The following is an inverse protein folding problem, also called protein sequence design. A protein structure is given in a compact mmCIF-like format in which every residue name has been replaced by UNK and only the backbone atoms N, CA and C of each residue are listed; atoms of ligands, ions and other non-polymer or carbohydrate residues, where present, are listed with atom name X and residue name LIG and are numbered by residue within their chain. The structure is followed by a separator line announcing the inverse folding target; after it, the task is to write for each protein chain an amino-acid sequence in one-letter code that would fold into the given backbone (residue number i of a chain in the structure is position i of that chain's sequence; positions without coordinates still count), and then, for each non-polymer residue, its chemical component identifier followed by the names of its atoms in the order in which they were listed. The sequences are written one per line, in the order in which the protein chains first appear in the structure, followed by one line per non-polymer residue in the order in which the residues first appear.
data_IF_061530242666
#
_entry.id   IF_061530242666
#
_cell.length_a   1.000
_cell.length_b   1.000
_cell.length_c   1.000
_cell.angle_alpha   90.00
_cell.angle_beta   90.00
_cell.angle_gamma   90.00
#
_symmetry.space_group_name_H-M   'P 1'
#
loop_
_entity.id
_entity.type
_entity.pdbx_description
1 polymer ?
#
# COMPACT_ATOMS: atom_id res chain seq x y z
N UNK A 1 9.36 -4.08 -14.93
CA UNK A 1 10.69 -3.33 -14.40
C UNK A 1 9.65 -2.18 -14.05
N UNK A 2 10.11 -1.41 -13.50
CA UNK A 2 9.55 -0.03 -12.25
C UNK A 2 10.16 1.29 -12.97
N UNK A 3 9.99 2.48 -13.77
CA UNK A 3 10.40 3.21 -14.41
C UNK A 3 9.57 4.41 -13.95
N UNK A 4 10.36 5.63 -13.23
CA UNK A 4 9.33 6.80 -12.67
C UNK A 4 7.84 6.88 -12.07
N UNK A 5 8.36 5.58 -10.86
CA UNK A 5 6.81 5.37 -10.35
C UNK A 5 5.85 4.34 -11.40
N UNK A 6 5.99 4.16 -12.69
CA UNK A 6 5.04 3.51 -13.36
C UNK A 6 5.92 2.30 -13.48
N UNK A 7 5.46 1.30 -13.77
CA UNK A 7 5.60 -0.01 -13.70
C UNK A 7 4.84 -0.48 -15.56
N UNK A 8 6.42 -1.34 -16.06
CA UNK A 8 6.56 -1.20 -17.27
C UNK A 8 6.59 -3.03 -17.57
N UNK A 9 6.16 -3.61 -17.94
CA UNK A 9 5.95 -5.05 -18.76
C UNK A 9 7.15 -5.15 -20.17
N UNK A 10 7.42 -6.18 -20.14
CA UNK A 10 8.48 -6.46 -21.50
C UNK A 10 8.34 -8.11 -21.42
N UNK A 11 7.86 -7.51 -23.05
CA UNK A 11 7.72 -8.67 -23.78
C UNK A 11 9.43 -9.48 -24.36
N UNK A 12 9.29 -10.76 -24.73
CA UNK A 12 10.02 -11.64 -24.81
C UNK A 12 10.32 -11.50 -26.17
N UNK A 13 9.79 -11.14 -26.73
CA UNK A 13 9.24 -10.92 -28.48
C UNK A 13 9.99 -9.98 -29.10
N UNK A 14 10.53 -9.43 -30.36
CA UNK A 14 10.77 -8.37 -31.12
C UNK A 14 9.13 -7.46 -30.99
N UNK A 15 8.40 -7.97 -31.60
CA UNK A 15 7.38 -7.77 -32.51
C UNK A 15 5.79 -8.09 -31.39
N UNK A 16 4.88 -7.55 -30.44
CA UNK A 16 4.28 -8.13 -29.40
C UNK A 16 2.88 -7.81 -29.58
N UNK A 17 1.83 -8.87 -29.64
CA UNK A 17 0.50 -8.30 -29.14
C UNK A 17 0.11 -8.06 -27.82
N UNK A 18 -0.16 -7.26 -27.27
CA UNK A 18 -1.00 -7.24 -26.15
C UNK A 18 -2.25 -7.56 -25.37
N UNK A 19 -2.20 -8.24 -24.63
CA UNK A 19 -3.77 -8.42 -24.44
C UNK A 19 -3.87 -8.24 -22.70
N UNK A 20 -5.02 -7.73 -22.13
CA UNK A 20 -5.64 -7.63 -20.65
C UNK A 20 -6.87 -8.42 -20.40
N UNK A 21 -6.38 -9.16 -19.67
CA UNK A 21 -8.02 -10.38 -19.19
C UNK A 21 -8.84 -10.42 -20.41
N UNK A 22 -8.47 -11.07 -21.79
CA UNK A 22 -8.49 -11.33 -22.91
C UNK A 22 -9.26 -9.92 -23.69
N UNK A 23 -8.75 -8.45 -23.63
CA UNK A 23 -8.88 -7.51 -24.39
C UNK A 23 -7.46 -7.30 -24.93
N UNK A 24 -7.46 -7.39 -26.61
CA UNK A 24 -6.43 -7.07 -27.17
C UNK A 24 -5.88 -5.32 -26.79
N UNK A 25 -5.31 -5.19 -26.49
CA UNK A 25 -4.51 -3.71 -26.31
C UNK A 25 -3.72 -2.86 -27.73
N UNK A 26 -4.40 -2.01 -27.79
CA UNK A 26 -3.45 -0.93 -29.10
C UNK A 26 -2.24 -0.88 -28.98
N UNK A 27 -1.28 -1.68 -28.15
CA UNK A 27 0.35 -1.82 -28.49
C UNK A 27 0.74 -3.04 -28.93
N UNK A 28 1.77 -2.15 -29.80
CA UNK A 28 2.75 -3.25 -30.74
C UNK A 28 4.08 -2.94 -30.00
N UNK A 29 4.29 -2.33 -29.16
CA UNK A 29 5.48 -2.42 -28.38
C UNK A 29 6.31 -3.31 -27.17
N UNK A 30 7.77 -3.18 -27.87
CA UNK A 30 8.24 -4.30 -26.60
C UNK A 30 7.83 -4.45 -25.21
N UNK A 31 7.65 -3.18 -24.79
CA UNK A 31 7.70 -2.29 -23.45
C UNK A 31 5.92 -2.03 -23.17
N UNK A 32 5.11 -2.14 -22.27
CA UNK A 32 3.81 -2.02 -21.77
C UNK A 32 3.75 -1.33 -20.78
N UNK A 33 3.61 0.07 -20.66
CA UNK A 33 3.46 1.20 -19.33
C UNK A 33 2.25 0.45 -18.98
N UNK A 34 1.80 -0.07 -17.82
CA UNK A 34 1.04 -0.27 -17.26
C UNK A 34 0.20 0.75 -16.14
N UNK A 35 0.98 2.21 -15.99
CA UNK A 35 0.72 3.25 -15.15
C UNK A 35 1.49 3.23 -14.20
N UNK A 36 0.69 3.90 -13.02
CA UNK A 36 1.55 4.08 -11.94
C UNK A 36 1.70 3.07 -11.00
N UNK A 37 2.54 2.82 -9.97
CA UNK A 37 2.51 1.78 -9.31
C UNK A 37 1.55 1.68 -7.94
N UNK A 38 1.12 2.99 -7.90
CA UNK A 38 0.40 3.87 -7.36
C UNK A 38 -1.15 3.39 -7.14
N UNK A 39 -1.64 3.29 -8.35
CA UNK A 39 -3.16 3.03 -8.64
C UNK A 39 -3.33 1.55 -8.38
N UNK A 40 -2.27 0.70 -7.96
CA UNK A 40 -2.77 -0.86 -7.87
C UNK A 40 -2.82 -1.72 -8.56
N UNK A 41 -2.33 -1.63 -10.33
CA UNK A 41 -2.71 -2.19 -11.11
C UNK A 41 -2.64 -3.51 -10.98
N UNK A 42 -3.64 -4.26 -11.62
CA UNK A 42 -4.19 -5.66 -11.49
C UNK A 42 -4.78 -6.19 -12.65
N UNK A 43 -4.23 -7.49 -13.03
CA UNK A 43 -5.10 -8.12 -14.54
C UNK A 43 -4.06 -9.34 -14.82
N UNK A 44 -4.63 -10.28 -15.83
CA UNK A 44 -3.78 -10.80 -16.12
C UNK A 44 -3.46 -10.35 -17.58
N UNK A 45 -1.80 -10.11 -17.53
CA UNK A 45 -1.57 -9.45 -18.82
C UNK A 45 -0.99 -10.61 -19.73
N UNK A 46 -1.36 -10.64 -21.04
CA UNK A 46 -0.62 -11.45 -22.02
C UNK A 46 0.28 -11.21 -23.20
N UNK A 47 0.99 -11.47 -23.68
CA UNK A 47 1.66 -10.91 -24.71
C UNK A 47 2.48 -12.39 -25.74
N UNK A 48 2.01 -11.74 -27.17
CA UNK A 48 2.11 -12.92 -28.46
C UNK A 48 3.15 -12.74 -29.54
N UNK A 49 3.87 -13.53 -29.90
CA UNK A 49 4.49 -12.86 -31.06
C UNK A 49 3.27 -12.26 -32.51
N UNK A 50 3.61 -11.10 -32.63
CA UNK A 50 3.18 -10.64 -34.32
C UNK A 50 3.24 -11.66 -35.35
N UNK A 51 2.19 -12.32 -35.47
CA UNK A 51 2.24 -13.44 -37.07
C UNK A 51 2.26 -15.25 -36.35
N UNK A 52 2.55 -15.13 -35.15
CA UNK A 52 2.71 -16.55 -34.93
C UNK A 52 1.61 -16.89 -33.88
N UNK A 53 0.50 -17.77 -33.83
CA UNK A 53 -0.26 -18.01 -32.57
C UNK A 53 0.17 -18.89 -31.19
N UNK A 54 1.22 -19.65 -32.18
CA UNK A 54 1.70 -20.60 -30.95
C UNK A 54 2.68 -20.73 -29.65
N UNK A 55 3.12 -18.89 -29.18
CA UNK A 55 4.10 -18.54 -28.65
C UNK A 55 3.12 -16.46 -27.80
N UNK A 56 2.25 -17.41 -26.97
CA UNK A 56 1.53 -16.65 -25.74
C UNK A 56 2.20 -16.77 -24.53
N UNK A 57 3.02 -15.58 -23.91
CA UNK A 57 3.20 -15.71 -22.36
C UNK A 57 2.16 -14.80 -22.08
N UNK A 58 2.11 -15.69 -20.11
CA UNK A 58 1.15 -14.98 -19.49
C UNK A 58 1.74 -14.32 -18.09
N UNK A 59 1.69 -13.46 -17.76
CA UNK A 59 1.69 -13.02 -16.25
C UNK A 59 0.43 -11.81 -15.61
N UNK A 60 -0.03 -12.81 -14.32
CA UNK A 60 -0.74 -12.28 -13.39
C UNK A 60 -0.03 -11.43 -12.38
N UNK A 61 -0.26 -10.04 -12.83
CA UNK A 61 -0.10 -9.08 -12.20
C UNK A 61 -0.62 -8.41 -11.05
N UNK A 62 -0.46 -8.53 -9.67
CA UNK A 62 -1.07 -8.50 -8.34
C UNK A 62 -0.17 -7.13 -7.99
N UNK A 63 0.35 -5.76 -7.66
CA UNK A 63 0.43 -4.46 -6.79
C UNK A 63 -0.41 -4.39 -5.75
N UNK A 64 -0.15 -4.27 -4.55
CA UNK A 64 -0.15 -3.62 -3.91
C UNK A 64 0.93 -2.39 -3.12
N UNK A 65 0.21 -1.59 -3.13
CA UNK A 65 1.41 -0.07 -3.15
C UNK A 65 0.30 0.96 -2.06
N UNK A 66 0.67 1.07 -0.63
CA UNK A 66 0.00 2.05 -0.08
C UNK A 66 0.63 3.26 0.04
N UNK A 67 -0.46 4.26 -0.25
CA UNK A 67 0.17 5.75 -0.60
C UNK A 67 -0.40 5.57 1.62
N UNK A 68 1.12 6.14 2.11
CA UNK A 68 1.08 6.82 3.54
C UNK A 68 0.69 5.47 4.32
N UNK A 69 0.77 4.23 4.36
CA UNK A 69 0.68 2.97 5.32
C UNK A 69 1.77 3.19 5.86
N UNK A 70 2.06 3.26 7.92
CA UNK A 70 2.79 3.44 8.63
C UNK A 70 3.61 2.16 9.02
N UNK A 71 4.58 1.47 8.78
CA UNK A 71 5.08 0.55 9.32
C UNK A 71 5.41 0.86 10.87
N UNK A 72 4.40 -0.18 11.35
CA UNK A 72 4.11 -0.14 12.86
C UNK A 72 5.08 -1.25 13.11
N UNK A 73 6.43 -0.88 13.23
CA UNK A 73 7.12 -1.92 14.50
C UNK A 73 6.68 -2.29 15.80
N UNK A 74 7.42 -3.22 16.48
CA UNK A 74 6.97 -3.42 17.85
C UNK A 74 7.59 -2.31 18.49
N UNK A 75 8.36 -1.56 18.48
CA UNK A 75 9.12 -0.43 19.07
C UNK A 75 8.08 0.72 19.05
N UNK A 76 7.22 1.10 18.00
CA UNK A 76 6.65 2.20 18.11
C UNK A 76 4.98 1.95 18.44
N UNK A 77 5.00 0.65 18.34
CA UNK A 77 3.16 0.21 19.05
C UNK A 77 3.46 -0.10 20.72
N UNK A 78 4.92 -0.23 21.32
CA UNK A 78 5.17 -0.80 22.33
C UNK A 78 5.49 0.85 22.89
N UNK A 79 5.68 1.68 22.33
CA UNK A 79 5.80 3.08 22.82
C UNK A 79 4.31 4.00 22.89
N UNK A 80 3.39 3.65 21.95
CA UNK A 80 2.44 4.09 22.15
C UNK A 80 1.63 3.78 23.64
N UNK A 81 1.82 2.03 23.74
CA UNK A 81 1.23 1.84 24.84
C UNK A 81 2.00 2.59 26.42
N UNK A 82 3.28 2.61 26.66
CA UNK A 82 3.77 3.16 27.22
C UNK A 82 3.14 4.66 27.59
N UNK A 83 3.24 5.41 26.38
CA UNK A 83 2.73 6.61 26.31
C UNK A 83 1.29 7.15 27.05
N UNK A 84 0.41 6.19 26.96
CA UNK A 84 -0.86 6.05 27.42
C UNK A 84 -0.90 5.49 28.86
N UNK A 85 -0.33 4.86 29.19
CA UNK A 85 0.16 4.55 30.76
C UNK A 85 0.29 5.26 31.33
N UNK A 86 1.32 6.18 30.75
CA UNK A 86 1.69 7.43 31.41
C UNK A 86 0.44 8.12 31.53
N UNK A 87 0.00 8.73 30.76
CA UNK A 87 -0.95 9.75 30.29
C UNK A 87 -2.08 9.48 31.91
N UNK A 88 -2.84 8.25 31.20
CA UNK A 88 -3.91 7.94 32.52
C UNK A 88 -3.41 7.81 33.80
N UNK A 89 -2.28 8.10 34.28
CA UNK A 89 -1.55 7.94 35.50
C UNK A 89 -1.44 9.49 35.44
N UNK A 90 -1.29 10.70 34.72
CA UNK A 90 -1.13 12.04 35.29
C UNK A 90 -2.42 12.69 35.23
N UNK A 91 -3.57 12.27 34.71
CA UNK A 91 -4.51 12.32 34.43
C UNK A 91 -5.60 12.09 35.57
N UNK A 92 -5.07 10.71 36.15
CA UNK A 92 -6.03 10.05 37.40
C UNK A 92 -5.08 11.06 38.72
N UNK A 93 -4.11 11.23 38.70
CA UNK A 93 -3.43 11.72 39.63
C UNK A 93 -4.06 13.63 39.91
N UNK A 94 -4.00 13.98 38.83
CA UNK A 94 -4.82 15.19 38.54
C UNK A 94 -6.22 15.35 38.88
N UNK A 95 -7.14 14.49 38.51
CA UNK A 95 -8.38 14.13 39.20
C UNK A 95 -8.34 13.81 40.96
N UNK A 96 -7.50 13.21 41.24
CA UNK A 96 -6.94 12.74 42.55
C UNK A 96 -6.98 14.37 43.26
N UNK A 97 -6.11 14.85 42.78
CA UNK A 97 -5.77 16.29 44.21
C UNK A 97 -7.09 17.45 43.48
N UNK A 98 -8.09 17.25 42.28
CA UNK A 98 -9.09 18.46 42.31
C UNK A 98 -10.30 17.79 43.40
N UNK A 99 -10.37 16.35 43.30
CA UNK A 99 -11.41 15.63 44.26
C UNK A 99 -11.08 15.82 45.70
N UNK A 100 -9.77 15.82 46.17
CA UNK A 100 -9.29 15.57 47.24
C UNK A 100 -9.42 17.14 48.19
N UNK A 101 -9.30 18.25 47.14
CA UNK A 101 -9.30 19.66 47.00
C UNK A 101 -10.52 20.01 47.90
N UNK A 102 -11.75 18.93 47.56
CA UNK A 102 -13.21 20.09 47.43
C UNK A 102 -13.37 19.23 49.16
N UNK A 103 -13.15 17.69 49.59
CA UNK A 103 -13.15 17.21 51.26
C UNK A 103 -12.39 18.30 52.45
N UNK A 104 -11.42 19.42 51.62
CA UNK A 104 -11.34 20.20 52.69
C UNK A 104 -11.91 21.80 52.78
N UNK A 105 -13.16 22.02 52.58
CA UNK A 105 -14.09 22.53 53.12
C UNK A 105 -14.68 22.31 54.51
N UNK A 106 -14.19 22.51 55.70
CA UNK A 106 -15.48 22.37 56.72
C UNK A 106 -16.45 23.32 56.51
N UNK A 107 -17.55 22.35 56.45
CA UNK A 107 -18.98 23.22 56.52
C UNK A 107 -18.93 24.29 57.88
N UNK A 108 -19.14 25.41 57.33
CA UNK A 108 -19.52 26.82 58.52
C UNK A 108 -20.71 26.25 59.16
#
# INVERSE_FOLDING_TARGET
REKNDNLILICPFEKCEWNLDGIALENTSKELDIGSVWNDPRGIYSCKSKGTEDEEVFIDVFVRKCQNCIELDAGTVTGFIIADIIMIGLISMAVYFVSGSETRRPNR
#
